data_IF_271550625808
#
_entry.id   IF_271550625808
#
_cell.length_a   1.000
_cell.length_b   1.000
_cell.length_c   1.000
_cell.angle_alpha   90.00
_cell.angle_beta   90.00
_cell.angle_gamma   90.00
#
_symmetry.space_group_name_H-M   'P 1'
#
loop_
_entity.id
_entity.type
_entity.pdbx_description
1 polymer ?
#
# COMPACT_ATOMS: atom_id res chain seq x y z
N UNK A 1 -14.62 17.47 -7.29
CA UNK A 1 -12.94 17.05 -7.11
C UNK A 1 -12.37 15.94 -7.35
N UNK A 2 -11.11 16.55 -8.24
CA UNK A 2 -10.08 15.37 -8.85
C UNK A 2 -9.55 14.60 -8.04
N UNK A 3 -9.48 13.50 -8.18
CA UNK A 3 -7.98 12.29 -7.47
C UNK A 3 -7.24 12.49 -8.57
N UNK A 4 -6.18 12.11 -8.03
CA UNK A 4 -4.72 11.66 -8.94
C UNK A 4 -4.42 10.51 -8.36
N UNK A 5 -3.84 9.56 -9.30
CA UNK A 5 -3.37 8.50 -8.96
C UNK A 5 -1.82 8.01 -9.04
N UNK A 6 -1.20 7.60 -8.78
CA UNK A 6 0.08 7.56 -8.75
C UNK A 6 0.06 5.78 -8.20
N UNK A 7 1.64 5.34 -9.09
CA UNK A 7 2.13 4.10 -8.63
C UNK A 7 2.75 4.08 -7.80
N UNK A 8 2.93 3.01 -6.59
CA UNK A 8 3.53 3.00 -5.53
C UNK A 8 4.94 1.79 -6.00
N UNK A 9 5.42 1.97 -5.19
CA UNK A 9 6.45 0.66 -5.03
C UNK A 9 6.74 0.49 -3.84
N UNK A 10 6.78 -0.59 -3.49
CA UNK A 10 6.74 -1.14 -1.72
C UNK A 10 7.78 -2.01 -1.82
N UNK A 11 8.62 -2.34 -2.78
CA UNK A 11 10.63 -3.29 -2.48
C UNK A 11 11.28 -2.36 -2.42
N UNK A 12 10.78 -0.94 -1.43
CA UNK A 12 11.73 0.08 -1.10
C UNK A 12 11.14 0.53 -0.22
N UNK A 13 12.23 0.98 0.96
CA UNK A 13 11.99 1.39 2.58
C UNK A 13 12.63 2.78 2.66
N UNK A 14 11.43 3.94 2.40
CA UNK A 14 10.48 3.86 2.14
C UNK A 14 9.73 3.47 1.24
N UNK A 15 8.47 3.22 0.64
CA UNK A 15 7.94 2.73 -0.68
C UNK A 15 8.20 4.18 -1.32
N UNK A 16 8.53 4.04 -3.02
CA UNK A 16 8.99 5.08 -3.80
C UNK A 16 7.33 5.23 -4.35
N UNK A 17 7.02 7.00 -4.36
CA UNK A 17 6.03 6.86 -5.22
C UNK A 17 6.44 7.52 -6.92
N UNK A 18 6.11 6.63 -7.68
CA UNK A 18 6.35 6.95 -8.97
C UNK A 18 5.58 8.40 -9.33
N UNK A 19 6.75 8.69 -10.47
CA UNK A 19 6.32 9.83 -10.68
C UNK A 19 5.51 10.22 -12.46
N UNK A 20 4.28 9.58 -12.25
CA UNK A 20 3.20 9.26 -12.78
C UNK A 20 2.12 9.70 -12.48
N UNK A 21 1.29 10.66 -13.23
CA UNK A 21 0.20 10.75 -12.58
C UNK A 21 -0.67 10.37 -13.39
N UNK A 22 -2.05 9.59 -13.19
CA UNK A 22 -3.32 9.48 -13.67
C UNK A 22 -4.33 10.03 -13.03
N UNK A 23 -5.65 10.24 -13.70
CA UNK A 23 -6.71 11.24 -13.95
C UNK A 23 -7.92 9.63 -13.35
N UNK A 24 -7.82 9.04 -13.71
CA UNK A 24 -8.76 7.75 -13.42
C UNK A 24 -8.09 6.78 -13.09
N UNK A 25 -8.96 5.62 -12.17
CA UNK A 25 -8.32 4.35 -11.72
C UNK A 25 -8.05 3.70 -12.69
N UNK A 26 -8.86 3.40 -14.01
CA UNK A 26 -8.22 2.36 -14.99
C UNK A 26 -6.98 2.66 -15.69
N UNK A 27 -6.80 4.29 -15.79
CA UNK A 27 -6.02 4.53 -16.62
C UNK A 27 -4.29 4.59 -15.61
N UNK A 28 -4.23 4.30 -14.17
CA UNK A 28 -3.64 3.95 -13.29
C UNK A 28 -3.13 2.16 -12.97
N UNK A 29 -3.92 1.86 -13.26
CA UNK A 29 -4.48 -0.25 -13.54
C UNK A 29 -3.51 -0.36 -14.85
N UNK A 30 -3.96 0.59 -16.51
CA UNK A 30 -2.92 0.05 -17.20
C UNK A 30 -1.46 0.26 -17.16
N UNK A 31 -1.45 2.06 -16.53
CA UNK A 31 0.11 2.17 -16.06
C UNK A 31 0.78 0.80 -15.29
N UNK A 32 0.16 0.25 -14.06
CA UNK A 32 0.86 -0.51 -13.35
C UNK A 32 1.38 -1.74 -14.34
N UNK A 33 0.47 -2.02 -14.98
CA UNK A 33 0.31 -2.90 -15.75
C UNK A 33 1.48 -3.34 -17.00
N UNK A 34 1.54 -1.81 -17.33
CA UNK A 34 2.93 -1.69 -17.92
C UNK A 34 4.29 -1.57 -17.26
N UNK A 35 3.92 -0.96 -16.04
CA UNK A 35 5.24 -1.22 -14.85
C UNK A 35 5.68 -2.65 -14.86
N UNK A 36 5.03 -3.73 -14.37
CA UNK A 36 4.86 -4.82 -13.88
C UNK A 36 5.64 -5.67 -15.24
N UNK A 37 5.59 -5.54 -16.25
CA UNK A 37 6.50 -5.43 -17.31
C UNK A 37 8.00 -5.44 -17.40
N UNK A 38 8.21 -3.81 -16.66
CA UNK A 38 9.06 -3.64 -16.64
C UNK A 38 9.88 -4.16 -15.15
N UNK A 39 9.20 -3.85 -14.32
CA UNK A 39 9.94 -4.61 -13.06
C UNK A 39 8.99 -5.56 -12.43
N UNK A 40 9.39 -6.82 -13.15
CA UNK A 40 8.53 -8.55 -13.01
C UNK A 40 8.73 -8.92 -11.16
N UNK A 41 10.01 -7.73 -10.31
CA UNK A 41 10.10 -8.36 -9.29
C UNK A 41 9.39 -7.28 -8.11
N UNK A 42 9.21 -6.40 -8.29
CA UNK A 42 8.73 -5.09 -7.58
C UNK A 42 7.33 -4.91 -7.78
N UNK A 43 6.97 -5.10 -6.00
CA UNK A 43 5.79 -4.70 -5.14
C UNK A 43 5.06 -3.15 -5.61
N UNK A 44 4.38 -3.55 -6.85
CA UNK A 44 3.74 -2.08 -7.27
C UNK A 44 2.12 -2.08 -6.84
N UNK A 45 1.77 -1.06 -6.33
CA UNK A 45 0.52 -0.61 -6.11
C UNK A 45 0.19 0.30 -6.95
N UNK A 46 -1.32 1.06 -6.29
CA UNK A 46 -1.69 2.21 -6.54
C UNK A 46 -2.45 3.10 -5.63
N UNK A 47 -1.56 4.22 -5.37
CA UNK A 47 -2.74 4.90 -4.24
C UNK A 47 -3.53 6.14 -5.04
N UNK A 48 -4.64 6.24 -4.47
CA UNK A 48 -5.32 7.31 -4.90
C UNK A 48 -5.55 8.62 -3.88
N UNK A 49 -4.76 10.09 -4.76
CA UNK A 49 -4.64 10.91 -3.71
C UNK A 49 -5.67 12.40 -4.34
N UNK A 50 -6.14 12.66 -2.97
CA UNK A 50 -7.05 13.82 -3.15
C UNK A 50 -6.19 14.81 -2.22
N UNK A 51 -4.58 14.77 -1.72
CA UNK A 51 -3.68 15.29 -0.82
C UNK A 51 -4.64 15.46 0.02
N UNK A 52 -4.48 14.86 1.16
CA UNK A 52 -3.00 13.24 1.43
C UNK A 52 -4.05 12.05 0.41
N UNK A 53 -3.11 11.38 0.69
CA UNK A 53 -3.21 9.77 0.11
C UNK A 53 -4.64 9.32 1.04
N UNK A 54 -5.81 8.92 -0.22
CA UNK A 54 -7.54 8.27 0.31
C UNK A 54 -7.19 6.97 0.33
N UNK A 55 -6.75 6.41 -1.11
CA UNK A 55 -7.15 4.90 -0.92
C UNK A 55 -5.64 4.25 -1.60
N UNK A 56 -5.93 2.98 -1.23
CA UNK A 56 -4.52 2.21 -1.73
C UNK A 56 -5.29 0.62 -2.70
N UNK A 57 -4.61 0.44 -3.96
CA UNK A 57 -4.64 -0.65 -4.45
C UNK A 57 -4.53 -1.76 -4.31
N UNK A 58 -5.03 -2.60 -3.71
CA UNK A 58 -4.22 -4.17 -3.78
C UNK A 58 -4.45 -4.72 -5.50
N UNK A 59 -3.15 -4.70 -6.14
CA UNK A 59 -3.45 -5.30 -7.64
C UNK A 59 -3.74 -6.62 -7.47
N UNK A 60 -4.98 -6.93 -8.47
CA UNK A 60 -5.11 -8.39 -9.09
C UNK A 60 -4.26 -9.12 -9.07
N UNK A 61 -4.12 -10.30 -8.65
CA UNK A 61 -2.90 -11.49 -8.69
C UNK A 61 -2.48 -11.62 -10.14
N UNK A 62 -3.54 -11.55 -11.53
CA UNK A 62 -3.33 -11.70 -12.28
C UNK A 62 -2.26 -10.37 -12.77
N UNK A 63 -1.68 -9.27 -11.85
CA UNK A 63 -0.91 -8.28 -12.43
C UNK A 63 0.20 -7.95 -11.49
N UNK A 64 0.72 -8.79 -11.08
CA UNK A 64 1.34 -8.53 -9.77
C UNK A 64 3.10 -9.06 -10.52
N UNK A 65 4.20 -8.15 -10.26
CA UNK A 65 5.49 -8.97 -10.23
C UNK A 65 6.06 -9.32 -8.84
N UNK A 66 5.98 -8.41 -8.16
CA UNK A 66 6.31 -9.12 -6.48
C UNK A 66 5.25 -8.58 -5.07
N UNK A 67 5.89 -9.46 -3.99
CA UNK A 67 5.44 -9.06 -2.83
C UNK A 67 4.52 -10.30 -2.64
N UNK A 68 3.92 -9.77 -0.85
CA UNK A 68 3.20 -11.05 -0.77
C UNK A 68 1.63 -11.37 -1.49
N UNK A 69 1.42 -12.64 -1.07
CA UNK A 69 0.11 -13.18 -2.14
C UNK A 69 -0.97 -12.82 -1.95
N UNK A 70 -2.14 -12.70 -2.93
CA UNK A 70 -3.47 -12.21 -2.42
C UNK A 70 -4.11 -12.69 -3.46
N UNK A 71 -5.63 -13.14 -3.44
CA UNK A 71 -6.28 -13.65 -3.98
C UNK A 71 -7.47 -12.91 -4.69
N UNK A 72 -7.17 -12.32 -4.66
CA UNK A 72 -8.59 -10.92 -5.74
C UNK A 72 -8.18 -10.89 -6.96
N UNK A 73 -9.68 -10.83 -7.68
CA UNK A 73 -9.22 -11.29 -9.26
C UNK A 73 -9.18 -9.77 -9.55
N UNK A 74 -9.64 -8.86 -9.03
CA UNK A 74 -9.53 -7.75 -9.59
C UNK A 74 -9.32 -6.97 -8.88
N UNK A 75 -8.52 -5.27 -9.00
CA UNK A 75 -7.61 -4.39 -7.74
C UNK A 75 -9.00 -4.36 -6.71
N UNK A 76 -8.40 -4.15 -5.85
CA UNK A 76 -9.23 -3.88 -4.83
C UNK A 76 -8.59 -2.71 -3.61
N UNK A 77 -9.68 -1.74 -3.74
CA UNK A 77 -8.89 -0.39 -2.75
C UNK A 77 -9.53 -0.68 -1.61
N UNK A 78 -8.33 0.12 -0.88
CA UNK A 78 -9.05 0.38 0.74
C UNK A 78 -8.39 1.82 1.43
N UNK A 79 -9.21 2.04 2.26
CA UNK A 79 -9.08 3.55 2.38
C UNK A 79 -7.44 3.20 3.81
N UNK A 80 -6.68 4.99 3.50
CA UNK A 80 -5.79 5.33 4.20
C UNK A 80 -5.89 5.00 5.62
N UNK A 81 -7.19 5.59 6.08
CA UNK A 81 -7.41 5.38 7.16
C UNK A 81 -7.60 4.05 8.14
N UNK A 82 -7.94 2.93 7.20
CA UNK A 82 -8.14 1.66 7.87
C UNK A 82 -6.79 0.86 7.80
N UNK A 83 -5.82 0.99 6.68
CA UNK A 83 -4.28 1.14 7.00
C UNK A 83 -3.38 1.83 8.11
N UNK A 84 -3.87 2.71 8.33
CA UNK A 84 -3.31 3.11 9.50
C UNK A 84 -4.06 2.55 10.98
N UNK A 85 -5.05 2.34 11.40
CA UNK A 85 -5.90 1.26 11.93
C UNK A 85 -4.90 0.44 12.61
N UNK A 86 -4.57 -0.45 11.00
CA UNK A 86 -4.12 -1.76 11.04
C UNK A 86 -2.73 -2.03 11.56
N UNK A 87 -1.86 -0.95 10.86
CA UNK A 87 -0.31 0.04 11.87
C UNK A 87 -0.68 -0.75 13.13
N UNK A 88 -1.19 0.33 13.75
CA UNK A 88 -1.17 0.47 15.24
C UNK A 88 -1.77 -0.96 15.77
N UNK A 89 -2.83 -1.56 15.25
CA UNK A 89 -3.19 -2.65 15.55
C UNK A 89 -1.67 -3.36 15.56
N UNK A 90 -1.14 -3.75 14.98
CA UNK A 90 0.09 -4.58 14.41
C UNK A 90 1.30 -4.23 15.80
N UNK A 91 1.32 -2.67 15.82
CA UNK A 91 2.48 -2.15 16.85
C UNK A 91 1.80 -1.79 18.34
N UNK A 92 0.65 -2.73 18.83
CA UNK A 92 -0.21 -2.53 19.79
C UNK A 92 0.88 -3.07 21.08
N UNK A 93 0.47 -2.32 22.30
CA UNK A 93 1.33 -3.89 23.39
C UNK A 93 0.25 -4.45 24.03
N UNK A 94 -1.27 -4.39 23.46
CA UNK A 94 -1.55 -5.15 24.40
C UNK A 94 -1.89 -6.49 23.10
N UNK A 95 -1.46 -7.57 23.27
CA UNK A 95 -1.26 -8.54 22.63
C UNK A 95 -2.42 -9.18 21.91
N UNK A 96 -3.37 -8.95 22.91
CA UNK A 96 -4.85 -9.60 22.22
C UNK A 96 -5.34 -8.81 21.08
N UNK A 97 -4.70 -7.39 20.96
CA UNK A 97 -4.94 -6.51 19.63
C UNK A 97 -3.91 -7.11 18.61
N UNK A 98 -2.80 -7.59 18.68
CA UNK A 98 -1.99 -8.14 18.36
C UNK A 98 -2.61 -9.30 17.45
N UNK A 99 -2.59 -10.16 18.07
CA UNK A 99 -2.75 -11.80 17.68
C UNK A 99 -4.69 -11.04 17.16
N UNK A 100 -5.47 -10.28 17.31
CA UNK A 100 -6.77 -10.50 16.65
C UNK A 100 -6.18 -9.55 15.09
N UNK A 101 -5.59 -8.57 14.64
CA UNK A 101 -4.61 -8.28 13.61
C UNK A 101 -4.31 -9.16 12.77
N UNK A 102 -3.03 -10.29 13.55
CA UNK A 102 -2.74 -11.44 12.52
C UNK A 102 -3.64 -12.36 12.37
N UNK A 103 -4.60 -12.90 12.87
CA UNK A 103 -5.70 -13.53 12.47
C UNK A 103 -6.89 -13.43 11.72
N UNK A 104 -6.78 -11.34 11.50
CA UNK A 104 -7.59 -11.16 10.17
C UNK A 104 -6.64 -11.39 9.03
N UNK A 105 -7.83 -11.62 8.29
CA UNK A 105 -7.62 -12.03 6.98
C UNK A 105 -6.98 -11.09 6.08
N UNK A 106 -5.86 -9.86 6.43
CA UNK A 106 -5.41 -8.93 5.90
C UNK A 106 -4.08 -9.63 4.64
N UNK A 107 -4.29 -10.94 4.24
CA UNK A 107 -3.15 -10.69 3.52
C UNK A 107 -1.99 -10.71 2.56
N UNK A 108 -2.97 -9.39 2.09
CA UNK A 108 -2.50 -8.20 0.79
C UNK A 108 -1.88 -7.00 1.54
N UNK A 109 -2.04 -7.21 2.68
CA UNK A 109 -1.54 -6.08 4.07
C UNK A 109 -0.94 -6.39 4.99
N UNK A 110 0.70 -7.41 4.48
CA UNK A 110 1.40 -7.46 5.41
C UNK A 110 2.00 -6.64 6.78
N UNK A 111 2.39 -6.83 7.75
CA UNK A 111 3.34 -5.60 8.57
C UNK A 111 4.27 -4.81 7.74
N UNK A 112 5.33 -5.84 7.40
CA UNK A 112 6.50 -5.32 6.20
C UNK A 112 5.64 -4.48 5.40
N UNK A 113 4.74 -4.65 4.57
CA UNK A 113 4.19 -4.06 3.76
C UNK A 113 3.57 -2.87 3.95
N UNK A 114 2.87 -2.66 4.91
CA UNK A 114 2.28 -0.91 5.52
C UNK A 114 3.58 -0.59 6.41
N UNK A 115 4.48 -1.33 6.86
CA UNK A 115 5.81 -0.15 7.77
C UNK A 115 6.70 0.32 6.11
N UNK A 116 6.81 -0.19 5.43
CA UNK A 116 7.36 0.51 4.43
C UNK A 116 6.18 1.76 3.33
N UNK A 117 5.15 1.80 3.57
CA UNK A 117 3.99 2.53 3.46
C UNK A 117 3.92 3.84 4.25
N UNK A 118 4.05 3.94 5.21
CA UNK A 118 4.01 4.83 6.80
C UNK A 118 4.50 6.36 6.07
N UNK A 119 5.48 6.71 5.47
CA UNK A 119 5.04 7.90 4.73
C UNK A 119 4.32 8.41 4.11
N UNK A 120 3.84 7.65 3.39
CA UNK A 120 2.30 7.78 2.37
C UNK A 120 1.23 8.06 3.17
N UNK A 121 1.21 6.85 4.16
CA UNK A 121 0.03 6.98 5.23
C UNK A 121 0.09 8.29 6.25
N UNK A 122 1.71 8.72 6.42
CA UNK A 122 1.16 10.25 7.35
C UNK A 122 1.57 9.64 8.17
N UNK A 123 2.41 8.35 8.80
CA UNK A 123 2.69 7.88 10.17
C UNK A 123 4.22 8.20 10.42
N UNK A 124 4.32 8.85 11.14
CA UNK A 124 5.97 9.57 11.25
C UNK A 124 6.38 8.54 12.01
N UNK A 125 7.84 8.67 11.57
CA UNK A 125 8.75 7.41 12.64
C UNK A 125 9.30 8.24 13.65
N UNK A 126 8.53 8.14 14.50
CA UNK A 126 8.80 8.67 15.84
C UNK A 126 10.33 8.00 16.49
N UNK A 127 10.90 7.34 16.02
CA UNK A 127 11.87 6.72 16.33
C UNK A 127 13.39 6.74 15.38
N UNK A 128 14.25 8.19 15.46
CA UNK A 128 14.98 8.87 14.75
C UNK A 128 15.24 9.89 15.41
N UNK A 129 14.69 10.28 16.56
CA UNK A 129 15.54 11.75 17.15
C UNK A 129 15.44 11.68 18.68
N UNK A 130 15.65 10.21 19.13
CA UNK A 130 16.01 10.24 21.04
C UNK A 130 17.56 10.42 20.99
N UNK A 131 17.72 11.27 21.75
CA UNK A 131 19.36 11.76 22.15
C UNK A 131 20.15 10.50 22.58
#
# INVERSE_FOLDING_TARGET
>A
MSSTYRVLCLSHDPAIVIDRDFNTPDDAVDGVVSLVTEHPHCDLMIGRYSYPLVEVACLSYAYRGGGPGCSHKRGKWVEAEWLRLLVLAYEATDPRVVEAAKKGRFSCWTPDRLHRLRPELGIEDEARERP
#
